data_IF_643981723578
#
_entry.id   IF_643981723578
#
_cell.length_a   1.000
_cell.length_b   1.000
_cell.length_c   1.000
_cell.angle_alpha   90.00
_cell.angle_beta   90.00
_cell.angle_gamma   90.00
#
_symmetry.space_group_name_H-M   'P 1'
#
loop_
_entity.id
_entity.type
_entity.pdbx_description
1 polymer ?
#
# COMPACT_ATOMS: atom_id res chain seq x y z
N UNK A 1 -14.44 7.27 -0.39
CA UNK A 1 -14.09 6.35 0.64
C UNK A 1 -12.18 6.25 -0.07
N UNK A 2 -11.35 6.06 1.21
CA UNK A 2 -9.96 6.35 0.58
C UNK A 2 -9.91 5.29 0.43
N UNK A 3 -9.23 5.30 -1.15
CA UNK A 3 -8.64 4.40 -2.13
C UNK A 3 -7.20 3.40 -1.47
N UNK A 4 -7.35 2.15 -1.47
CA UNK A 4 -6.54 1.28 -0.65
C UNK A 4 -4.82 2.26 -1.30
N UNK A 5 -4.13 1.74 0.07
CA UNK A 5 -2.54 3.10 -0.46
C UNK A 5 -2.05 1.93 -1.15
N UNK A 6 -1.69 0.84 -1.82
CA UNK A 6 -0.71 -0.41 -2.47
C UNK A 6 -1.16 -1.38 -2.44
N UNK A 7 -1.21 -1.39 -3.94
CA UNK A 7 -1.34 -3.29 -4.39
C UNK A 7 0.10 -4.36 -3.71
N UNK A 8 -0.19 -5.31 -3.01
CA UNK A 8 0.49 -6.15 -2.51
C UNK A 8 0.56 -7.13 -3.62
N UNK A 9 1.63 -7.47 -4.30
CA UNK A 9 1.85 -8.33 -5.45
C UNK A 9 3.13 -9.37 -5.23
N UNK A 10 3.22 -10.49 -4.74
CA UNK A 10 4.03 -11.48 -4.35
C UNK A 10 4.79 -12.45 -5.20
N UNK A 11 5.74 -11.89 -6.15
CA UNK A 11 5.71 -12.47 -7.26
C UNK A 11 6.26 -14.45 -6.97
N UNK A 12 6.61 -15.17 -6.04
CA UNK A 12 6.63 -16.16 -5.83
C UNK A 12 5.31 -16.77 -6.30
N UNK A 13 4.36 -16.55 -5.63
CA UNK A 13 2.87 -16.69 -5.61
C UNK A 13 2.05 -16.22 -6.59
N UNK A 14 2.04 -15.35 -7.42
CA UNK A 14 2.22 -14.75 -8.88
C UNK A 14 2.58 -15.82 -9.84
N UNK A 15 3.93 -16.30 -9.64
CA UNK A 15 4.21 -17.05 -11.16
C UNK A 15 3.84 -18.60 -10.92
N UNK A 16 3.65 -18.77 -9.60
CA UNK A 16 2.78 -20.44 -9.48
C UNK A 16 1.79 -20.17 -9.96
N UNK A 17 1.04 -19.33 -9.60
CA UNK A 17 -0.66 -19.21 -10.15
C UNK A 17 -0.57 -19.12 -11.86
N UNK A 18 0.56 -18.44 -12.35
CA UNK A 18 0.31 -18.01 -13.56
C UNK A 18 1.20 -17.86 -14.93
N UNK A 19 2.20 -19.21 -14.10
CA UNK A 19 3.56 -19.57 -15.21
C UNK A 19 3.19 -20.44 -16.28
N UNK A 20 1.73 -20.69 -16.27
CA UNK A 20 1.22 -20.91 -17.87
C UNK A 20 0.90 -20.05 -18.86
N UNK A 21 0.40 -18.38 -18.72
CA UNK A 21 0.22 -17.48 -19.62
C UNK A 21 1.31 -17.00 -20.32
N UNK A 22 1.21 -16.81 -20.99
CA UNK A 22 1.99 -15.92 -22.16
C UNK A 22 2.39 -14.64 -21.65
N UNK A 23 3.09 -13.78 -21.99
CA UNK A 23 3.73 -12.62 -21.87
C UNK A 23 2.64 -11.56 -22.04
N UNK A 24 1.81 -11.74 -22.84
CA UNK A 24 0.60 -10.77 -23.14
C UNK A 24 -0.55 -11.14 -22.74
N UNK A 25 -1.30 -12.43 -21.85
CA UNK A 25 -1.84 -12.44 -20.52
C UNK A 25 -1.67 -12.47 -19.80
N UNK A 26 -0.20 -11.99 -19.22
CA UNK A 26 0.30 -11.64 -18.19
C UNK A 26 0.12 -9.98 -18.00
N UNK A 27 0.56 -9.01 -19.23
CA UNK A 27 -0.39 -8.04 -19.35
C UNK A 27 -1.68 -7.55 -19.30
N UNK A 28 -2.24 -8.61 -19.71
CA UNK A 28 -4.23 -8.30 -19.19
C UNK A 28 -4.42 -8.84 -18.14
N UNK A 29 -3.73 -9.65 -17.14
CA UNK A 29 -4.08 -10.19 -15.98
C UNK A 29 -3.65 -9.18 -14.90
N UNK A 30 -2.63 -8.89 -15.18
CA UNK A 30 -1.89 -7.06 -14.61
C UNK A 30 -2.78 -6.08 -14.48
N UNK A 31 -3.17 -5.84 -15.97
CA UNK A 31 -4.32 -4.69 -16.18
C UNK A 31 -5.66 -5.01 -15.33
N UNK A 32 -6.32 -6.07 -15.62
CA UNK A 32 -7.16 -6.17 -14.74
C UNK A 32 -7.16 -6.15 -13.31
N UNK A 33 -6.14 -7.24 -12.90
CA UNK A 33 -5.83 -6.10 -11.41
C UNK A 33 -5.46 -4.87 -10.77
N UNK A 34 -4.84 -4.30 -11.51
CA UNK A 34 -4.25 -2.69 -11.30
C UNK A 34 -5.86 -2.08 -11.21
N UNK A 35 -6.59 -2.22 -12.30
CA UNK A 35 -7.91 -1.68 -12.42
C UNK A 35 -8.91 -1.68 -11.10
N UNK A 36 -9.12 -3.12 -11.14
CA UNK A 36 -10.04 -4.29 -9.83
C UNK A 36 -9.38 -3.25 -8.79
N UNK A 37 -7.96 -3.21 -8.32
CA UNK A 37 -7.28 -2.65 -7.10
C UNK A 37 -8.01 -1.23 -7.26
N UNK A 38 -7.95 -0.52 -7.94
CA UNK A 38 -8.38 0.80 -8.07
C UNK A 38 -9.88 1.34 -7.67
N UNK A 39 -10.56 0.38 -7.76
CA UNK A 39 -12.07 0.22 -7.77
C UNK A 39 -12.82 0.30 -6.25
N UNK A 40 -14.24 0.65 -6.09
CA UNK A 40 -14.37 0.98 -4.85
C UNK A 40 -14.76 -0.14 -4.46
N UNK A 41 -14.56 -1.80 -4.76
CA UNK A 41 -15.39 -2.70 -4.82
C UNK A 41 -14.58 -3.96 -4.60
N UNK A 42 -13.16 -4.06 -5.33
CA UNK A 42 -12.10 -4.68 -5.79
C UNK A 42 -12.44 -5.74 -6.78
N UNK A 43 -13.60 -5.06 -7.69
CA UNK A 43 -14.21 -5.59 -8.98
C UNK A 43 -14.30 -4.92 -10.09
N UNK A 44 -14.55 -5.39 -11.16
CA UNK A 44 -14.57 -4.75 -12.43
C UNK A 44 -15.95 -5.26 -13.38
N UNK A 45 -16.44 -4.64 -14.41
CA UNK A 45 -17.37 -5.14 -14.81
C UNK A 45 -17.91 -6.52 -15.86
N UNK A 46 -18.42 -7.34 -15.87
CA UNK A 46 -17.85 -8.32 -16.98
C UNK A 46 -18.66 -8.10 -18.11
N UNK A 47 -17.91 -7.17 -18.77
CA UNK A 47 -18.30 -7.00 -19.79
C UNK A 47 -16.94 -6.54 -21.05
N UNK A 48 -17.14 -7.24 -22.20
CA UNK A 48 -15.48 -7.41 -22.61
C UNK A 48 -15.05 -6.38 -23.63
N UNK A 49 -15.87 -5.20 -23.51
CA UNK A 49 -15.60 -3.75 -24.24
C UNK A 49 -15.01 -3.15 -23.21
N UNK A 50 -15.24 -3.11 -22.31
CA UNK A 50 -14.93 -2.51 -20.94
C UNK A 50 -13.26 -3.14 -20.85
N UNK A 51 -13.42 -4.37 -20.58
CA UNK A 51 -12.49 -5.23 -19.80
C UNK A 51 -11.20 -5.07 -21.01
N UNK A 52 -11.61 -5.11 -22.32
CA UNK A 52 -10.62 -4.35 -23.65
C UNK A 52 -9.95 -3.22 -23.41
N UNK A 53 -11.13 -2.69 -22.84
CA UNK A 53 -10.37 -1.17 -23.14
C UNK A 53 -9.53 -0.97 -21.63
N UNK A 54 -9.93 -1.48 -20.63
CA UNK A 54 -9.33 -1.25 -19.75
C UNK A 54 -7.37 -1.96 -19.51
N UNK A 55 -7.38 -2.98 -20.83
CA UNK A 55 -6.33 -3.62 -21.17
C UNK A 55 -5.56 -2.66 -22.29
N UNK A 56 -6.49 -2.03 -22.89
CA UNK A 56 -5.66 -1.19 -23.90
C UNK A 56 -5.75 -2.05 -25.14
N UNK A 57 -6.42 -3.13 -25.66
CA UNK A 57 -5.95 -3.68 -26.59
C UNK A 57 -7.64 -4.29 -27.14
N UNK A 58 -7.66 -3.90 -28.72
CA UNK A 58 -8.95 -4.41 -29.08
C UNK A 58 -9.39 -5.62 -28.59
N UNK A 59 -10.70 -5.47 -29.19
CA UNK A 59 -11.99 -6.42 -28.87
C UNK A 59 -11.81 -7.72 -29.22
N UNK A 60 -11.19 -7.40 -30.59
CA UNK A 60 -10.61 -8.76 -31.37
C UNK A 60 -9.94 -9.74 -30.95
N UNK A 61 -8.84 -8.91 -29.95
CA UNK A 61 -7.59 -9.61 -29.87
C UNK A 61 -8.23 -10.04 -28.15
N UNK A 62 -8.34 -8.83 -27.61
CA UNK A 62 -9.11 -9.51 -26.00
C UNK A 62 -10.15 -11.07 -26.58
N UNK A 63 -10.86 -11.38 -27.06
CA UNK A 63 -11.64 -12.62 -27.02
C UNK A 63 -10.18 -13.62 -27.33
N UNK A 64 -9.49 -13.54 -28.44
CA UNK A 64 -8.75 -14.20 -28.54
C UNK A 64 -7.72 -14.69 -27.11
N UNK A 65 -7.45 -13.77 -25.88
CA UNK A 65 -6.33 -14.25 -24.89
C UNK A 65 -6.91 -14.08 -23.41
N UNK A 66 -7.95 -14.11 -23.70
CA UNK A 66 -8.87 -13.71 -22.31
C UNK A 66 -9.74 -15.19 -21.87
N UNK A 67 -9.69 -16.10 -22.49
CA UNK A 67 -10.40 -17.18 -21.63
C UNK A 67 -9.87 -17.34 -20.67
N UNK A 68 -8.72 -18.11 -21.05
CA UNK A 68 -7.32 -17.82 -19.93
C UNK A 68 -6.99 -17.05 -18.37
N UNK A 69 -7.52 -16.13 -19.09
CA UNK A 69 -7.45 -14.81 -18.00
C UNK A 69 -7.78 -15.19 -17.42
N UNK A 70 -9.31 -14.87 -17.60
CA UNK A 70 -10.98 -14.74 -17.21
C UNK A 70 -11.23 -15.94 -16.03
N UNK A 71 -10.60 -17.03 -16.52
CA UNK A 71 -10.92 -18.45 -15.39
C UNK A 71 -10.26 -18.02 -14.26
N UNK A 72 -9.44 -17.56 -14.07
CA UNK A 72 -8.84 -17.15 -12.95
C UNK A 72 -9.72 -16.10 -12.02
N UNK A 73 -10.75 -15.45 -12.96
CA UNK A 73 -11.27 -14.40 -12.03
C UNK A 73 -13.00 -15.01 -11.83
N UNK A 74 -13.34 -14.79 -10.41
CA UNK A 74 -14.76 -15.41 -10.55
C UNK A 74 -15.96 -14.00 -10.83
N UNK A 75 -16.75 -14.51 -11.15
CA UNK A 75 -17.87 -13.98 -11.74
C UNK A 75 -19.25 -14.07 -10.98
N UNK A 76 -19.73 -12.42 -10.85
CA UNK A 76 -21.28 -12.34 -9.86
C UNK A 76 -21.81 -11.22 -10.32
N UNK A 77 -22.73 -11.47 -10.07
CA UNK A 77 -23.77 -10.65 -9.95
C UNK A 77 -23.49 -9.46 -11.64
N UNK A 78 -22.81 -9.73 -12.63
CA UNK A 78 -22.42 -8.65 -13.95
C UNK A 78 -20.78 -7.96 -13.07
N UNK A 79 -20.26 -8.70 -12.41
CA UNK A 79 -19.06 -8.23 -12.35
C UNK A 79 -18.01 -9.33 -12.02
N UNK A 80 -17.04 -8.92 -12.41
CA UNK A 80 -15.92 -9.69 -12.18
C UNK A 80 -14.96 -9.58 -10.76
N UNK A 81 -14.53 -10.26 -10.23
CA UNK A 81 -13.41 -10.37 -9.13
C UNK A 81 -12.21 -11.03 -9.07
N UNK A 82 -11.30 -11.16 -8.42
CA UNK A 82 -9.89 -12.12 -8.32
C UNK A 82 -10.47 -11.79 -6.41
N UNK A 83 -10.55 -13.28 -6.03
CA UNK A 83 -10.62 -13.97 -4.51
C UNK A 83 -9.31 -13.66 -3.91
N UNK A 84 -8.43 -13.80 -4.48
CA UNK A 84 -7.22 -13.68 -3.31
C UNK A 84 -6.54 -11.80 -3.56
N UNK A 85 -7.11 -11.13 -4.62
CA UNK A 85 -6.85 -9.66 -4.66
C UNK A 85 -8.00 -9.37 -3.71
N UNK A 86 -9.13 -9.28 -3.81
CA UNK A 86 -10.07 -9.28 -2.85
C UNK A 86 -9.78 -9.06 -1.51
N UNK A 87 -9.23 -10.31 -0.84
CA UNK A 87 -8.55 -10.24 0.30
C UNK A 87 -7.58 -9.69 0.60
N UNK A 88 -6.63 -9.60 0.04
CA UNK A 88 -5.79 -8.21 0.70
C UNK A 88 -6.11 -6.64 0.36
N UNK A 89 -7.26 -6.57 -1.05
CA UNK A 89 -7.54 -5.12 -0.51
C UNK A 89 -8.37 -5.09 0.68
N UNK A 90 -9.55 -5.93 1.12
CA UNK A 90 -9.97 -5.38 2.22
C UNK A 90 -8.81 -5.83 3.59
N UNK A 91 -7.68 -6.67 3.63
CA UNK A 91 -6.36 -6.24 4.84
C UNK A 91 -6.23 -5.01 4.43
N UNK A 92 -5.20 -4.10 3.28
CA UNK A 92 -4.84 -3.06 3.35
C UNK A 92 -6.01 -2.00 3.85
N UNK A 93 -7.16 -1.94 3.26
CA UNK A 93 -7.96 -1.20 3.99
C UNK A 93 -8.14 -1.03 5.32
N UNK A 94 -8.52 -2.08 5.93
CA UNK A 94 -8.89 -2.58 7.07
C UNK A 94 -7.39 -1.98 8.15
N UNK A 95 -6.12 -1.89 7.43
CA UNK A 95 -5.16 -1.52 8.21
C UNK A 95 -4.82 -0.22 8.20
N UNK A 96 -5.20 0.52 6.84
CA UNK A 96 -5.19 1.88 6.91
C UNK A 96 -6.19 2.98 7.80
N UNK A 97 -6.85 1.75 8.08
CA UNK A 97 -8.83 2.75 8.76
C UNK A 97 -8.13 2.82 10.09
N UNK A 98 -6.73 1.50 10.82
CA UNK A 98 -6.53 1.23 12.02
C UNK A 98 -5.97 2.38 12.40
N UNK A 99 -5.39 2.23 10.99
CA UNK A 99 -4.32 3.29 11.38
C UNK A 99 -4.33 5.21 11.68
N UNK A 100 -5.29 5.11 10.48
CA UNK A 100 -6.62 6.63 10.89
C UNK A 100 -6.82 6.56 12.29
N UNK A 101 -7.54 5.57 12.76
CA UNK A 101 -8.10 5.82 14.16
C UNK A 101 -7.10 6.41 15.09
N UNK A 102 -6.17 5.28 15.04
CA UNK A 102 -4.89 5.59 15.90
C UNK A 102 -4.12 7.07 15.66
N UNK A 103 -4.26 7.36 14.39
CA UNK A 103 -3.27 8.75 14.61
C UNK A 103 -4.91 9.56 15.07
N UNK A 104 -5.74 9.54 14.92
CA UNK A 104 -6.70 10.44 15.46
C UNK A 104 -6.97 10.58 16.81
N UNK A 105 -7.18 9.62 17.44
CA UNK A 105 -6.83 9.42 19.05
C UNK A 105 -5.46 10.12 19.48
N UNK A 106 -4.36 10.13 18.81
CA UNK A 106 -3.16 10.94 19.05
C UNK A 106 -3.04 12.46 19.06
N UNK A 107 -4.28 12.36 17.79
CA UNK A 107 -4.01 14.04 17.82
C UNK A 107 -5.64 14.81 18.77
N UNK A 108 -6.40 14.15 19.18
CA UNK A 108 -7.42 14.30 20.05
C UNK A 108 -6.32 14.72 21.24
N UNK A 109 -5.54 13.87 21.86
CA UNK A 109 -4.95 13.69 23.16
C UNK A 109 -4.17 14.46 23.47
N UNK A 110 -3.05 15.42 22.31
CA UNK A 110 -2.43 16.04 22.37
C UNK A 110 -3.14 17.45 22.30
N UNK A 111 -4.25 17.77 21.18
CA UNK A 111 -5.09 19.15 21.59
C UNK A 111 -5.50 19.16 22.89
N UNK A 112 -6.21 18.30 23.75
CA UNK A 112 -6.67 18.24 25.07
C UNK A 112 -5.32 18.50 25.90
N UNK A 113 -4.33 18.11 25.62
CA UNK A 113 -3.23 18.31 26.92
C UNK A 113 -2.57 19.98 26.54
N UNK A 114 -2.71 20.39 25.18
CA UNK A 114 -2.33 21.76 24.80
C UNK A 114 -3.08 22.71 25.67
N UNK A 115 -5.06 22.47 25.90
CA UNK A 115 -5.34 23.26 26.48
C UNK A 115 -5.18 23.26 27.82
N UNK A 116 -4.69 22.11 28.52
CA UNK A 116 -4.36 22.47 30.13
C UNK A 116 -2.99 22.84 30.40
N UNK A 117 -2.10 22.87 29.52
CA UNK A 117 -0.90 23.45 29.33
C UNK A 117 -0.62 25.13 30.01
N UNK A 118 -2.01 26.26 29.48
CA UNK A 118 -2.05 26.98 29.19
C UNK A 118 -2.81 27.74 30.65
N UNK A 119 -3.36 26.40 31.73
CA UNK A 119 -4.00 26.78 32.85
C UNK A 119 -2.78 26.67 34.25
N UNK A 120 -1.56 26.89 34.22
CA UNK A 120 -0.71 26.70 35.42
C UNK A 120 0.12 27.74 35.22
N UNK A 121 0.16 29.42 35.35
CA UNK A 121 0.83 30.43 35.42
C UNK A 121 -0.24 31.52 36.63
N UNK A 122 -0.32 30.84 37.40
CA UNK A 122 -0.67 31.92 38.48
C UNK A 122 0.00 31.51 39.83
N UNK A 123 0.85 32.64 40.43
CA UNK A 123 1.65 32.80 41.78
C UNK A 123 2.84 32.51 41.73
N UNK A 124 3.60 32.89 42.21
CA UNK A 124 5.20 33.02 42.63
C UNK A 124 5.81 33.13 43.62
N UNK A 125 7.24 32.31 43.38
CA UNK A 125 7.57 32.33 44.50
C UNK A 125 9.19 31.97 44.02
N UNK A 126 10.16 33.41 44.40
CA UNK A 126 11.42 33.16 44.36
C UNK A 126 12.35 32.69 44.80
N UNK A 127 13.49 31.99 44.32
CA UNK A 127 14.60 31.10 44.51
C UNK A 127 15.47 30.77 43.75
N UNK A 128 16.23 31.63 44.31
CA UNK A 128 17.75 32.14 43.29
C UNK A 128 18.71 30.27 43.63
N UNK A 129 19.57 30.36 42.14
CA UNK A 129 20.06 28.70 42.38
C UNK A 129 20.46 28.55 41.07
N UNK A 130 22.20 28.66 41.16
CA UNK A 130 22.78 29.61 39.83
C UNK A 130 23.22 28.00 38.88
N UNK A 131 23.47 28.79 37.83
CA UNK A 131 24.76 28.03 37.10
C UNK A 131 24.58 26.45 36.27
N UNK A 132 24.87 26.96 34.59
CA UNK A 132 25.81 25.78 33.85
C UNK A 132 25.26 26.12 32.43
N UNK A 133 25.86 26.97 31.86
CA UNK A 133 25.95 27.04 30.21
C UNK A 133 26.44 26.06 29.94
N UNK A 134 26.51 25.36 28.61
CA UNK A 134 27.33 24.48 27.75
C UNK A 134 26.43 23.05 27.13
N UNK A 135 25.95 23.83 25.92
CA UNK A 135 27.01 23.43 24.61
C UNK A 135 25.67 22.28 24.04
N UNK A 136 25.08 22.18 22.41
CA UNK A 136 24.32 21.80 21.77
C UNK A 136 25.63 21.09 20.90
N UNK A 137 25.75 19.39 20.81
CA UNK A 137 25.97 19.25 19.01
C UNK A 137 25.61 17.92 19.08
N UNK A 138 24.77 17.16 17.83
CA UNK A 138 25.53 16.88 16.91
C UNK A 138 25.82 14.80 17.45
N UNK A 139 24.62 14.74 17.81
CA UNK A 139 25.30 12.95 17.83
C UNK A 139 24.65 12.46 16.20
N UNK A 140 25.85 12.60 15.44
CA UNK A 140 26.18 11.90 14.38
C UNK A 140 27.52 11.30 14.33
N UNK A 141 27.11 9.78 14.41
CA UNK A 141 28.73 8.88 14.37
C UNK A 141 27.98 7.61 14.79
N UNK A 142 27.17 6.50 14.08
CA UNK A 142 27.53 5.37 14.25
C UNK A 142 26.24 4.47 13.04
N UNK A 143 27.15 4.31 12.11
CA UNK A 143 26.81 3.18 11.01
C UNK A 143 28.18 3.33 10.40
N UNK A 144 29.02 2.31 10.44
CA UNK A 144 30.79 2.08 10.11
C UNK A 144 29.80 1.91 8.39
N UNK A 145 30.16 2.35 7.41
CA UNK A 145 30.42 2.12 5.98
C UNK A 145 31.07 1.11 6.02
N UNK A 146 30.46 -0.14 5.84
CA UNK A 146 31.57 -1.64 5.39
C UNK A 146 31.11 -1.49 3.25
N UNK A 147 32.24 -1.65 3.19
CA UNK A 147 32.47 -2.05 1.42
C UNK A 147 31.94 -3.35 1.39
N UNK A 148 31.10 -3.32 0.32
CA UNK A 148 30.67 -4.61 -0.45
C UNK A 148 31.79 -4.76 -0.86
N UNK A 149 32.20 -6.06 -0.72
CA UNK A 149 33.09 -7.03 -1.33
C UNK A 149 32.24 -8.38 -2.27
N UNK A 150 32.93 -7.75 -3.70
CA UNK A 150 32.40 -8.36 -4.79
C UNK A 150 33.17 -9.22 -4.69
N UNK A 151 32.89 -10.82 -4.31
CA UNK A 151 33.02 -12.05 -4.71
C UNK A 151 33.40 -12.70 -6.01
N UNK A 152 35.04 -12.09 -6.96
CA UNK A 152 35.19 -12.44 -8.07
C UNK A 152 35.27 -13.97 -8.57
N UNK A 153 34.56 -14.10 -9.57
CA UNK A 153 34.47 -15.48 -10.14
C UNK A 153 35.97 -16.41 -10.56
N UNK A 154 36.08 -17.11 -10.04
CA UNK A 154 37.66 -18.20 -10.48
C UNK A 154 36.93 -18.77 -11.76
N UNK A 155 37.78 -19.42 -12.85
CA UNK A 155 37.73 -20.00 -14.25
C UNK A 155 37.83 -21.48 -13.52
#
# INVERSE_FOLDING_TARGET
MSKPSHIPVFPDAYLRDNFRLTLEQHGLFLMLMMEAWNSPDCSLPDNEKDLAKIAGITPARFRKISPEVLEKWTRDGGRIYQKRLLKEWRYVREKSAKRKAAANSRWQQQDASKCNANAMHLGGGEGEGGGGLSQGSSFRDEVGDKPFRVVGGGK
#
